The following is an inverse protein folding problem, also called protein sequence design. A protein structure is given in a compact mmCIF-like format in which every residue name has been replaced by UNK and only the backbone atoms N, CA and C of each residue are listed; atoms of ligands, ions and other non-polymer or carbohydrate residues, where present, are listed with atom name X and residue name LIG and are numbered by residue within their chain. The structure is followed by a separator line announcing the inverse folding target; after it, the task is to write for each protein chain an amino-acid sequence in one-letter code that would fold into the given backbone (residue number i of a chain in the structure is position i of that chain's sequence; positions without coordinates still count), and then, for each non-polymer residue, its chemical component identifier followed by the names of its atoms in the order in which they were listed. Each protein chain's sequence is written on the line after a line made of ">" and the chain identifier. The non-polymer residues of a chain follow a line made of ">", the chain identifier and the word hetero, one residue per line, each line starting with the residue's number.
data_IF_918826989917
#
_entry.id   IF_918826989917
#
_cell.length_a   1.000
_cell.length_b   1.000
_cell.length_c   1.000
_cell.angle_alpha   90.00
_cell.angle_beta   90.00
_cell.angle_gamma   90.00
#
_symmetry.space_group_name_H-M   'P 1'
#
loop_
_entity.id
_entity.type
_entity.pdbx_description
1 polymer ?
#
# COMPACT_ATOMS: atom_id res chain seq x y z
N UNK A 1 -6.14 0.23 18.68
CA UNK A 1 -4.40 -0.33 17.89
C UNK A 1 -3.38 0.36 19.01
N UNK A 2 -3.23 1.59 18.21
CA UNK A 2 -1.79 2.19 18.86
C UNK A 2 -1.82 1.92 20.37
N UNK A 3 -2.33 2.44 21.30
CA UNK A 3 -2.33 2.51 22.45
C UNK A 3 -1.76 1.00 22.99
N UNK A 4 -2.61 -0.24 22.21
CA UNK A 4 -2.53 -1.54 22.59
C UNK A 4 -1.05 -1.83 22.42
N UNK A 5 -0.69 -1.57 21.02
CA UNK A 5 0.61 -2.15 20.68
C UNK A 5 1.65 -1.50 21.36
N UNK A 6 1.75 -0.06 21.54
CA UNK A 6 2.75 0.69 22.72
C UNK A 6 2.87 -0.32 23.86
N UNK A 7 1.74 -0.31 24.74
CA UNK A 7 1.57 -0.72 26.02
C UNK A 7 2.37 -2.37 25.61
N UNK A 8 1.88 -3.35 24.79
CA UNK A 8 2.35 -4.42 24.70
C UNK A 8 4.00 -4.52 24.58
N UNK A 9 4.24 -3.35 23.07
CA UNK A 9 5.58 -3.66 23.09
C UNK A 9 6.38 -2.68 24.54
N UNK A 10 6.00 -2.15 25.08
CA UNK A 10 6.07 -2.02 26.28
C UNK A 10 6.60 -2.88 27.76
N UNK A 11 5.17 -3.65 27.33
CA UNK A 11 5.57 -4.72 28.70
C UNK A 11 6.28 -5.68 28.14
N UNK A 12 6.75 -6.64 26.81
CA UNK A 12 7.50 -7.60 26.91
C UNK A 12 8.75 -7.34 26.28
N UNK A 13 9.29 -6.10 26.08
CA UNK A 13 10.57 -5.23 25.62
C UNK A 13 11.63 -5.41 26.65
N UNK A 14 12.60 -6.63 27.37
CA UNK A 14 13.41 -6.48 27.86
C UNK A 14 14.79 -5.75 27.21
N UNK A 15 14.70 -4.37 27.42
CA UNK A 15 15.49 -3.38 26.69
C UNK A 15 15.73 -1.93 27.32
N UNK A 16 16.44 -1.34 27.38
CA UNK A 16 17.26 -0.11 28.55
C UNK A 16 15.58 0.80 28.22
N UNK A 17 15.05 1.62 28.54
CA UNK A 17 13.83 2.12 28.82
C UNK A 17 13.66 3.41 27.37
N UNK A 18 14.84 4.18 27.26
CA UNK A 18 14.50 4.91 26.06
C UNK A 18 14.77 3.99 24.64
N UNK A 19 15.60 2.91 24.43
CA UNK A 19 15.41 1.80 23.39
C UNK A 19 13.90 1.04 23.05
N UNK A 20 13.83 0.61 24.54
CA UNK A 20 12.02 0.51 24.90
C UNK A 20 10.96 1.38 24.14
N UNK A 21 11.23 2.36 24.55
CA UNK A 21 9.95 3.68 24.40
C UNK A 21 9.93 3.63 22.64
N UNK A 22 11.42 3.74 21.89
CA UNK A 22 11.71 3.95 20.37
C UNK A 22 11.38 3.01 19.84
N UNK A 23 11.62 1.60 20.22
CA UNK A 23 10.57 0.72 19.44
C UNK A 23 9.65 0.52 19.75
N UNK A 24 8.94 1.07 20.58
CA UNK A 24 7.35 0.04 20.73
C UNK A 24 6.73 1.81 20.30
N UNK A 25 6.66 3.27 19.88
CA UNK A 25 7.10 4.11 19.28
C UNK A 25 7.37 4.24 17.97
N UNK A 26 8.05 3.39 17.39
CA UNK A 26 8.16 2.85 16.10
C UNK A 26 7.30 2.13 15.24
N UNK A 27 7.25 0.88 16.09
CA UNK A 27 6.20 -0.66 16.25
C UNK A 27 5.33 -0.24 15.09
N UNK A 28 4.33 0.87 15.06
CA UNK A 28 3.24 0.98 14.49
C UNK A 28 3.26 1.49 12.71
N UNK A 29 4.60 1.94 12.55
CA UNK A 29 5.01 2.22 11.47
C UNK A 29 4.98 1.41 10.09
N UNK A 30 5.18 0.18 10.07
CA UNK A 30 5.35 -1.32 9.76
C UNK A 30 4.13 -1.59 9.09
N UNK A 31 3.31 -1.62 9.80
CA UNK A 31 1.25 -1.62 9.75
C UNK A 31 0.98 -0.38 8.98
N UNK A 32 1.50 0.40 9.47
CA UNK A 32 0.96 2.37 8.58
C UNK A 32 1.01 2.27 7.49
N UNK A 33 2.84 1.82 6.96
CA UNK A 33 3.32 1.91 5.71
C UNK A 33 2.29 0.74 4.99
N UNK A 34 2.32 -0.37 5.08
CA UNK A 34 1.76 -1.27 4.59
C UNK A 34 0.06 -0.71 4.06
N UNK A 35 -0.90 0.01 4.95
CA UNK A 35 -2.02 -0.10 4.96
C UNK A 35 -1.91 1.67 4.07
N UNK A 36 -0.97 2.17 4.42
CA UNK A 36 -0.98 3.16 3.27
C UNK A 36 -0.29 2.83 1.80
N UNK A 37 0.27 2.04 1.81
CA UNK A 37 0.77 1.34 0.15
C UNK A 37 -0.32 0.51 -0.41
N UNK A 38 -0.91 -0.17 0.59
CA UNK A 38 -2.32 -0.76 -0.09
C UNK A 38 -3.50 0.17 -0.28
N UNK A 39 -3.58 1.34 0.13
CA UNK A 39 -4.64 2.40 -0.19
C UNK A 39 -3.87 3.42 -1.31
N UNK A 40 -2.71 3.42 -0.99
CA UNK A 40 -2.41 4.05 -2.81
C UNK A 40 -2.27 3.29 -4.00
N UNK A 41 -2.00 2.18 -3.76
CA UNK A 41 -2.20 0.78 -4.71
C UNK A 41 -3.51 0.80 -5.19
N UNK A 42 -4.64 0.51 -4.04
CA UNK A 42 -6.55 0.65 -4.97
C UNK A 42 -6.84 1.99 -5.48
N UNK A 43 -6.10 3.36 -5.11
CA UNK A 43 -6.36 4.77 -5.62
C UNK A 43 -5.51 4.76 -7.15
N UNK A 44 -4.45 4.14 -7.18
CA UNK A 44 -3.65 4.29 -8.26
C UNK A 44 -4.15 3.24 -9.37
N UNK A 45 -5.05 2.11 -8.94
CA UNK A 45 -5.40 1.34 -9.79
C UNK A 45 -7.02 1.74 -10.51
N UNK A 46 -7.61 2.69 -9.62
CA UNK A 46 -8.96 3.15 -10.33
C UNK A 46 -8.57 3.90 -11.48
N UNK A 47 -7.62 4.69 -11.99
CA UNK A 47 -7.35 5.23 -13.01
C UNK A 47 -6.05 4.44 -13.89
N UNK A 48 -5.28 3.79 -13.64
CA UNK A 48 -4.29 3.05 -14.30
C UNK A 48 -5.26 1.91 -14.78
N UNK A 49 -6.09 1.15 -14.18
CA UNK A 49 -7.10 0.21 -15.43
C UNK A 49 -7.71 0.45 -16.15
N UNK A 50 -8.59 1.43 -16.20
CA UNK A 50 -9.44 2.38 -17.25
C UNK A 50 -8.63 2.74 -17.88
N UNK A 51 -7.32 3.36 -17.51
CA UNK A 51 -6.45 4.19 -18.61
C UNK A 51 -5.68 2.98 -19.75
N UNK A 52 -5.31 1.76 -19.25
CA UNK A 52 -4.77 0.36 -20.09
C UNK A 52 -6.32 0.10 -20.76
N UNK A 53 -7.45 -0.02 -20.32
CA UNK A 53 -8.40 -0.65 -20.65
C UNK A 53 -8.42 0.17 -21.89
N UNK A 54 -8.87 1.44 -21.86
CA UNK A 54 -8.98 2.31 -23.28
C UNK A 54 -8.18 2.33 -24.08
N UNK A 55 -6.65 2.31 -24.09
CA UNK A 55 -5.62 2.29 -24.56
C UNK A 55 -5.83 0.62 -25.30
N UNK A 56 -6.03 -0.19 -24.88
CA UNK A 56 -6.17 -1.45 -25.42
C UNK A 56 -7.30 -2.02 -26.38
N UNK A 57 -8.65 -1.44 -25.91
CA UNK A 57 -9.50 -0.60 -27.04
C UNK A 57 -9.85 -0.23 -28.21
N UNK A 58 -8.66 0.63 -28.01
CA UNK A 58 -8.08 1.42 -29.06
C UNK A 58 -7.10 0.64 -30.08
N UNK A 59 -6.23 0.48 -29.49
CA UNK A 59 -5.14 -0.44 -30.09
C UNK A 59 -5.88 -1.23 -31.26
N UNK A 60 -6.74 -2.15 -30.06
CA UNK A 60 -7.62 -3.29 -30.94
C UNK A 60 -8.41 -2.61 -32.11
N UNK A 61 -9.16 -1.65 -32.02
CA UNK A 61 -10.14 -1.15 -33.39
C UNK A 61 -9.19 -0.48 -33.91
N UNK A 62 -7.78 -0.01 -34.35
CA UNK A 62 -6.97 0.35 -34.67
C UNK A 62 -6.05 -0.67 -35.53
N UNK A 63 -6.04 -2.20 -34.90
CA UNK A 63 -5.63 -3.05 -35.54
C UNK A 63 -6.48 -4.04 -36.52
N UNK A 64 -7.90 -3.94 -35.58
CA UNK A 64 -9.32 -4.55 -36.36
C UNK A 64 -9.65 -3.51 -38.37
N UNK A 65 -8.74 -2.18 -38.02
CA UNK A 65 -9.14 -1.51 -39.22
C UNK A 65 -8.34 -1.80 -40.57
N UNK A 66 -6.73 -2.01 -39.59
CA UNK A 66 -5.88 -2.13 -40.72
C UNK A 66 -5.37 -3.50 -41.06
N UNK A 67 -5.86 -4.43 -40.50
CA UNK A 67 -5.50 -5.72 -40.87
C UNK A 67 -7.22 -6.51 -40.59
N UNK A 68 -8.01 -6.23 -40.54
CA UNK A 68 -9.51 -7.18 -40.28
C UNK A 68 -10.40 -6.63 -41.64
N UNK A 69 -9.99 -5.98 -42.33
CA UNK A 69 -10.82 -5.38 -43.58
C UNK A 69 -10.37 -6.35 -44.90
#
# INVERSE_FOLDING_TARGET
>A
MYVAGVAWGLIMIDARPAARLGLALLWPLGPLAFVLTITILLVASLVAYPAVGAGVLIAAGVAWWAFGT
#
